data_IF_841560333271
#
_entry.id   IF_841560333271
#
_cell.length_a   1.000
_cell.length_b   1.000
_cell.length_c   1.000
_cell.angle_alpha   90.00
_cell.angle_beta   90.00
_cell.angle_gamma   90.00
#
_symmetry.space_group_name_H-M   'P 1'
#
loop_
_entity.id
_entity.type
_entity.pdbx_description
1 polymer ?
#
# COMPACT_ATOMS: atom_id res chain seq x y z
N UNK A 1 7.21 23.66 6.16
CA UNK A 1 5.89 23.12 5.70
C UNK A 1 4.94 23.03 6.76
N UNK A 2 3.50 24.03 6.68
CA UNK A 2 2.92 23.63 7.54
C UNK A 2 2.24 22.13 7.41
N UNK A 3 1.32 21.60 8.22
CA UNK A 3 0.65 20.30 8.49
C UNK A 3 -0.74 20.75 6.96
N UNK A 4 -0.84 21.38 7.32
CA UNK A 4 -1.99 22.25 6.24
C UNK A 4 -1.64 22.14 4.61
N UNK A 5 -0.24 22.12 4.89
CA UNK A 5 0.37 22.11 3.40
C UNK A 5 0.77 20.74 2.51
N UNK A 6 0.56 19.64 3.95
CA UNK A 6 0.88 18.39 3.60
C UNK A 6 -0.22 17.64 3.26
N UNK A 7 -1.72 18.49 3.89
CA UNK A 7 -2.79 17.46 3.38
C UNK A 7 -2.61 17.83 2.12
N UNK A 8 -3.22 19.08 1.32
CA UNK A 8 -2.76 18.97 0.04
C UNK A 8 -2.18 18.74 -0.89
N UNK A 9 -1.20 18.17 -0.14
CA UNK A 9 0.15 17.51 -1.73
C UNK A 9 -0.42 16.40 -2.22
N UNK A 10 -0.72 16.51 -3.47
CA UNK A 10 -0.94 15.40 -4.53
C UNK A 10 0.68 15.04 -4.31
N UNK A 11 0.96 13.80 -4.20
CA UNK A 11 2.56 13.08 -5.05
C UNK A 11 2.01 13.13 -6.38
N UNK A 12 3.09 13.50 -6.84
CA UNK A 12 3.01 14.13 -8.55
C UNK A 12 3.01 12.88 -9.03
N UNK A 13 1.62 12.61 -10.09
CA UNK A 13 1.71 11.29 -10.40
C UNK A 13 2.73 10.68 -11.45
N UNK A 14 3.92 11.39 -11.94
CA UNK A 14 5.19 10.83 -12.44
C UNK A 14 6.06 10.27 -11.37
N UNK A 15 5.98 10.67 -10.53
CA UNK A 15 6.52 10.00 -9.39
C UNK A 15 5.75 8.85 -8.64
N UNK A 16 5.01 8.85 -8.58
CA UNK A 16 3.66 7.52 -8.25
C UNK A 16 4.11 6.33 -9.17
N UNK A 17 4.15 6.78 -11.11
CA UNK A 17 4.36 6.17 -11.73
C UNK A 17 5.69 5.51 -12.01
N UNK A 18 6.82 5.83 -11.24
CA UNK A 18 8.09 5.47 -11.02
C UNK A 18 8.33 4.59 -10.25
N UNK A 19 7.72 4.80 -9.17
CA UNK A 19 7.28 3.41 -7.92
C UNK A 19 6.79 2.47 -8.27
N UNK A 20 5.36 2.58 -9.09
CA UNK A 20 4.40 2.29 -9.43
C UNK A 20 4.06 1.95 -11.26
N UNK A 21 4.97 1.18 -11.67
CA UNK A 21 4.38 0.84 -13.11
C UNK A 21 3.26 0.23 -13.48
N UNK A 22 2.34 1.51 -14.19
CA UNK A 22 0.93 1.00 -14.13
C UNK A 22 0.53 -1.25 -14.52
N UNK A 23 1.73 -1.46 -15.02
CA UNK A 23 1.71 -3.02 -15.79
C UNK A 23 2.22 -3.92 -14.97
N UNK A 24 2.71 -3.79 -13.96
CA UNK A 24 3.64 -4.52 -13.33
C UNK A 24 4.03 -4.31 -11.87
N UNK A 25 3.02 -3.42 -11.12
CA UNK A 25 3.17 -3.33 -9.69
C UNK A 25 1.93 -3.67 -8.80
N UNK A 26 0.81 -3.64 -9.35
CA UNK A 26 -0.81 -4.09 -8.84
C UNK A 26 -0.79 -5.61 -9.83
N UNK A 27 -1.08 -6.35 -8.87
CA UNK A 27 -1.67 -8.01 -9.08
C UNK A 27 -1.87 -8.74 -8.07
N UNK A 28 -3.19 -9.79 -8.78
CA UNK A 28 -4.01 -10.52 -7.92
C UNK A 28 -3.61 -11.48 -7.20
N UNK A 29 -3.58 -12.43 -6.27
CA UNK A 29 -2.52 -13.36 -5.84
C UNK A 29 -3.95 -13.85 -5.52
N UNK A 30 -4.23 -15.46 -5.89
CA UNK A 30 -4.76 -16.72 -5.01
C UNK A 30 -3.67 -17.53 -4.05
N UNK A 31 -3.60 -17.71 -2.84
CA UNK A 31 -3.00 -18.44 -1.91
C UNK A 31 -3.73 -19.12 -1.72
N UNK A 32 -4.96 -19.64 -1.82
CA UNK A 32 -5.10 -21.16 -1.45
C UNK A 32 -5.34 -22.35 -2.36
N UNK A 33 -5.35 -21.65 -3.43
CA UNK A 33 -4.84 -22.20 -5.15
C UNK A 33 -6.36 -22.83 -5.95
N UNK A 34 -7.57 -21.55 -5.32
CA UNK A 34 -9.01 -22.57 -5.89
C UNK A 34 -9.28 -21.28 -6.93
N UNK A 35 -8.19 -21.18 -7.51
CA UNK A 35 -8.74 -19.79 -8.96
C UNK A 35 -9.15 -18.36 -8.70
N UNK A 36 -9.52 -18.56 -7.50
CA UNK A 36 -9.82 -16.96 -6.88
C UNK A 36 -8.83 -16.23 -6.50
N UNK A 37 -8.74 -14.75 -6.59
CA UNK A 37 -7.90 -13.67 -6.08
C UNK A 37 -8.36 -13.43 -4.45
N UNK A 38 -7.57 -13.93 -4.06
CA UNK A 38 -7.90 -13.27 -2.23
C UNK A 38 -6.58 -12.57 -1.86
N UNK A 39 -5.80 -11.99 -2.60
CA UNK A 39 -4.76 -10.88 -1.87
C UNK A 39 -4.74 -9.99 -2.92
N UNK A 40 -4.35 -8.60 -2.37
CA UNK A 40 -3.58 -7.89 -3.38
C UNK A 40 -1.85 -7.71 -3.74
N UNK A 41 -1.17 -7.63 -4.51
CA UNK A 41 -0.19 -7.85 -4.00
C UNK A 41 0.34 -6.30 -4.87
N UNK A 42 1.12 -5.31 -4.19
CA UNK A 42 1.61 -4.20 -4.84
C UNK A 42 3.20 -4.22 -4.53
N UNK A 43 3.50 -3.93 -5.91
CA UNK A 43 5.42 -4.09 -6.25
C UNK A 43 5.49 -2.60 -6.51
N UNK A 44 6.59 -1.83 -5.63
CA UNK A 44 7.19 -0.92 -5.95
C UNK A 44 8.46 -1.01 -5.92
N UNK A 45 8.94 -0.62 -6.89
CA UNK A 45 10.56 -0.55 -7.98
C UNK A 45 10.95 1.15 -7.65
N UNK A 46 11.75 1.06 -6.32
CA UNK A 46 12.59 2.37 -6.28
C UNK A 46 13.31 2.81 -7.35
N UNK A 47 12.86 3.81 -8.92
CA UNK A 47 13.47 4.08 -9.44
C UNK A 47 14.22 5.48 -8.74
N UNK A 48 14.46 6.50 -8.14
CA UNK A 48 14.80 7.11 -7.27
C UNK A 48 15.86 7.17 -6.71
N UNK A 49 16.84 7.91 -5.70
CA UNK A 49 17.57 7.51 -4.97
C UNK A 49 17.69 6.91 -4.07
N UNK A 50 18.52 6.24 -2.99
CA UNK A 50 18.93 5.66 -2.22
C UNK A 50 18.31 6.54 -1.20
N UNK A 51 17.52 5.58 -0.57
CA UNK A 51 16.91 6.46 1.16
C UNK A 51 17.14 5.69 2.08
N UNK A 52 17.39 5.91 3.41
CA UNK A 52 16.82 5.56 4.54
C UNK A 52 15.85 5.57 4.98
N UNK A 53 15.41 4.63 5.35
CA UNK A 53 13.76 4.53 6.56
C UNK A 53 14.48 4.99 7.91
N UNK A 54 13.89 6.50 8.43
CA UNK A 54 14.33 6.46 9.48
C UNK A 54 14.12 5.84 10.76
N UNK A 55 15.42 4.84 11.49
CA UNK A 55 15.18 4.73 13.00
C UNK A 55 14.35 4.88 13.67
N UNK A 56 13.66 6.15 13.88
CA UNK A 56 12.63 6.32 14.80
C UNK A 56 11.65 7.31 13.42
N UNK A 57 10.61 7.69 13.97
CA UNK A 57 9.29 7.92 12.65
C UNK A 57 9.54 9.61 13.09
N UNK A 58 10.01 9.95 12.98
CA UNK A 58 10.48 11.78 12.65
C UNK A 58 9.66 12.34 10.99
N UNK A 59 8.75 11.82 11.55
CA UNK A 59 7.68 12.51 9.79
C UNK A 59 7.22 14.15 10.72
N UNK A 60 7.86 14.61 11.21
CA UNK A 60 7.74 15.85 11.71
C UNK A 60 6.76 16.23 13.04
N UNK A 61 6.16 16.62 13.14
CA UNK A 61 4.93 17.15 14.21
C UNK A 61 4.09 15.92 14.01
N UNK A 62 4.09 14.61 13.49
CA UNK A 62 3.49 13.83 13.19
C UNK A 62 3.61 12.61 14.20
N UNK A 63 3.48 12.45 15.52
CA UNK A 63 3.57 10.86 15.91
C UNK A 63 3.07 10.01 15.42
N UNK A 64 3.31 8.83 15.35
CA UNK A 64 2.82 7.59 14.72
C UNK A 64 1.80 6.80 14.98
N UNK A 65 2.01 6.70 16.58
CA UNK A 65 1.75 6.44 17.79
C UNK A 65 0.41 6.52 17.89
N UNK A 66 -0.16 7.67 17.57
CA UNK A 66 -0.96 8.81 17.08
C UNK A 66 -2.20 8.56 15.89
N UNK A 67 -1.34 7.86 14.84
CA UNK A 67 -2.21 7.68 13.95
C UNK A 67 -3.14 6.56 13.72
N UNK A 68 -4.46 6.79 14.50
CA UNK A 68 -4.93 5.06 13.94
C UNK A 68 -5.15 5.21 12.74
N UNK A 69 -5.20 4.36 11.60
CA UNK A 69 -5.34 4.42 10.22
C UNK A 69 -6.60 4.44 10.04
N UNK A 70 -7.80 4.01 11.07
CA UNK A 70 -9.12 3.64 10.92
C UNK A 70 -9.92 5.00 11.45
N UNK A 71 -9.10 6.08 11.86
CA UNK A 71 -9.80 7.29 11.99
C UNK A 71 -9.60 8.73 11.11
N UNK A 72 -7.87 8.28 10.68
CA UNK A 72 -6.88 9.17 9.66
C UNK A 72 -7.00 9.04 8.30
N UNK A 73 -6.84 7.35 7.91
CA UNK A 73 -6.93 6.85 6.52
C UNK A 73 -8.49 6.48 5.99
N UNK A 74 -8.74 6.64 4.77
CA UNK A 74 -9.32 5.90 3.70
C UNK A 74 -8.79 5.31 2.29
N UNK A 75 -9.36 4.33 2.48
CA UNK A 75 -8.69 3.74 1.32
C UNK A 75 -10.17 3.71 0.17
N UNK A 76 -9.60 3.78 -1.06
CA UNK A 76 -10.17 3.72 -2.45
C UNK A 76 -10.51 2.67 -3.11
N UNK A 77 -10.86 1.79 -3.56
CA UNK A 77 -10.59 0.99 -4.74
C UNK A 77 -11.96 1.41 -6.36
N UNK A 78 -10.76 1.80 -7.24
CA UNK A 78 -12.04 2.23 -8.53
C UNK A 78 -13.11 3.16 -8.08
N UNK A 79 -12.67 4.26 -6.87
CA UNK A 79 -13.35 5.50 -6.38
C UNK A 79 -14.36 4.85 -5.21
N UNK A 80 -14.41 3.19 -5.04
CA UNK A 80 -15.60 2.92 -3.98
C UNK A 80 -14.68 3.07 -2.63
N UNK A 81 -14.89 3.16 -1.52
CA UNK A 81 -14.63 3.54 -0.51
C UNK A 81 -14.53 2.00 0.30
N UNK A 82 -13.60 1.93 0.81
CA UNK A 82 -13.09 0.60 1.45
C UNK A 82 -13.64 0.94 3.06
N UNK A 83 -14.27 0.59 3.62
CA UNK A 83 -14.80 0.55 5.16
C UNK A 83 -13.26 -0.39 5.88
N UNK A 84 -12.83 0.61 6.21
CA UNK A 84 -11.71 0.82 7.45
C UNK A 84 -11.72 1.21 8.86
N UNK A 85 -12.46 1.48 8.72
CA UNK A 85 -13.18 1.87 10.36
C UNK A 85 -13.00 0.74 11.72
N UNK A 86 -12.61 1.34 12.36
CA UNK A 86 -11.91 0.72 13.86
C UNK A 86 -13.54 -0.41 13.56
N UNK A 87 -12.69 -1.49 13.51
CA UNK A 87 -13.51 -3.48 14.02
C UNK A 87 -14.32 -3.38 12.92
N UNK A 88 -13.93 -3.09 11.76
CA UNK A 88 -14.90 -3.09 10.50
C UNK A 88 -13.83 -4.65 10.03
N UNK A 89 -14.51 -5.84 8.92
CA UNK A 89 -13.82 -6.60 9.00
C UNK A 89 -12.61 -6.41 8.02
N UNK A 90 -12.65 -5.74 6.99
CA UNK A 90 -11.47 -4.85 6.42
C UNK A 90 -10.17 -4.55 7.16
N UNK A 91 -10.68 -4.06 8.23
CA UNK A 91 -9.58 -3.48 8.68
C UNK A 91 -8.66 -4.45 9.62
N UNK A 92 -9.11 -5.45 9.79
CA UNK A 92 -9.28 -6.65 10.68
C UNK A 92 -8.31 -8.13 10.13
N UNK A 93 -8.59 -7.71 8.54
CA UNK A 93 -8.32 -8.54 7.80
C UNK A 93 -6.87 -7.97 7.12
N UNK A 94 -7.23 -6.53 7.11
CA UNK A 94 -5.74 -6.28 6.62
C UNK A 94 -4.30 -6.11 7.23
N UNK A 95 -4.65 -5.82 9.02
CA UNK A 95 -3.74 -6.11 9.74
C UNK A 95 -2.95 -6.96 9.89
N UNK A 96 -4.33 -8.71 9.55
CA UNK A 96 -3.49 -9.20 9.80
C UNK A 96 -2.50 -9.87 8.58
N UNK A 97 -2.92 -9.61 7.39
CA UNK A 97 -2.45 -10.01 6.00
C UNK A 97 -1.56 -8.91 5.90
N UNK A 98 -1.76 -8.01 5.90
CA UNK A 98 -0.45 -7.24 6.05
C UNK A 98 0.98 -7.63 5.69
N UNK A 99 1.72 -7.78 4.67
CA UNK A 99 2.95 -7.95 4.56
C UNK A 99 3.96 -7.15 3.75
N UNK A 100 4.75 -6.34 4.36
CA UNK A 100 6.29 -6.17 3.55
C UNK A 100 6.81 -6.64 3.46
N UNK A 101 7.56 -6.76 1.73
CA UNK A 101 8.99 -8.06 1.59
C UNK A 101 9.83 -6.66 1.05
N UNK A 102 10.66 -6.51 1.95
CA UNK A 102 12.16 -5.92 1.25
C UNK A 102 13.49 -6.81 1.70
N UNK A 103 14.12 -6.76 0.03
CA UNK A 103 15.18 -7.42 0.00
C UNK A 103 15.53 -9.12 0.99
N UNK A 104 14.20 -9.84 0.60
CA UNK A 104 14.33 -11.45 1.06
C UNK A 104 13.61 -11.35 2.73
N UNK A 105 13.64 -10.19 3.26
CA UNK A 105 12.89 -10.17 4.37
C UNK A 105 11.42 -9.73 4.21
N UNK A 106 10.25 -10.16 5.63
CA UNK A 106 9.39 -9.78 5.54
C UNK A 106 8.50 -9.05 6.86
N UNK A 107 7.93 -8.46 6.91
CA UNK A 107 7.49 -7.78 8.05
C UNK A 107 5.83 -7.39 8.31
N UNK A 108 5.47 -7.76 8.89
CA UNK A 108 3.97 -7.46 9.93
C UNK A 108 3.59 -6.24 9.70
N UNK A 109 2.37 -6.37 9.81
CA UNK A 109 1.90 -4.64 10.58
C UNK A 109 2.42 -4.46 11.66
N UNK A 110 2.60 -5.30 12.67
CA UNK A 110 3.10 -5.40 13.88
C UNK A 110 4.72 -4.93 14.06
N UNK A 111 5.13 -5.43 13.10
CA UNK A 111 6.49 -5.28 12.52
C UNK A 111 7.34 -4.00 11.88
N UNK A 112 6.13 -3.55 11.40
CA UNK A 112 5.78 -1.66 10.90
C UNK A 112 6.31 -0.79 12.26
N UNK A 113 4.77 -1.05 12.86
CA UNK A 113 4.83 -0.34 14.40
C UNK A 113 5.83 -0.32 15.17
N UNK A 114 6.56 -1.44 15.70
CA UNK A 114 7.55 -1.48 16.20
C UNK A 114 8.84 -0.46 15.57
N UNK A 115 8.82 -0.47 14.54
CA UNK A 115 9.66 0.37 13.90
C UNK A 115 11.27 -0.61 13.29
N UNK A 116 10.35 -2.07 13.02
CA UNK A 116 12.02 -2.97 12.63
C UNK A 116 12.53 -2.37 11.29
N UNK A 117 11.49 -1.94 10.33
CA UNK A 117 12.01 -1.46 9.11
C UNK A 117 12.81 -0.36 9.44
N UNK A 118 12.93 1.00 10.42
CA UNK A 118 13.97 1.56 10.43
C UNK A 118 15.42 1.18 10.56
N UNK A 119 15.78 2.53 10.03
CA UNK A 119 17.80 2.64 9.93
C UNK A 119 17.99 1.28 8.26
N UNK A 120 16.84 0.99 7.76
CA UNK A 120 16.82 0.12 6.43
C UNK A 120 17.13 1.27 5.29
N UNK A 121 18.03 0.91 4.52
CA UNK A 121 18.15 1.42 3.14
C UNK A 121 17.43 0.81 2.47
N UNK A 122 16.54 1.53 1.27
CA UNK A 122 15.95 1.43 -0.03
C UNK A 122 17.08 1.88 -0.84
N UNK A 123 17.65 0.98 -1.49
CA UNK A 123 18.31 1.33 -2.45
C UNK A 123 17.86 1.41 -4.12
N UNK A 124 18.53 2.19 -4.56
CA UNK A 124 18.24 2.70 -6.34
C UNK A 124 17.55 1.24 -6.91
N UNK A 125 16.98 0.51 -7.70
CA UNK A 125 16.68 -0.92 -8.07
C UNK A 125 16.04 -1.78 -6.80
N UNK A 126 15.88 -1.78 -5.63
CA UNK A 126 15.06 -2.48 -4.64
C UNK A 126 13.65 -2.28 -5.03
N UNK A 127 13.01 -3.80 -4.83
CA UNK A 127 11.39 -3.40 -4.75
C UNK A 127 11.31 -4.05 -3.65
N UNK A 128 9.88 -3.36 -2.99
CA UNK A 128 9.25 -3.31 -1.84
C UNK A 128 7.84 -3.91 -2.59
N UNK A 129 7.70 -5.03 -1.77
CA UNK A 129 6.61 -5.59 -2.43
C UNK A 129 5.51 -5.54 -1.35
N UNK A 130 4.48 -5.04 -1.04
CA UNK A 130 3.42 -4.79 -0.45
C UNK A 130 1.97 -5.70 -0.27
N UNK A 131 1.36 -6.84 0.18
CA UNK A 131 1.06 -7.12 0.55
C UNK A 131 -0.66 -7.48 1.37
N UNK A 132 -1.65 -7.55 1.29
CA UNK A 132 -2.44 -7.98 1.91
C UNK A 132 -3.96 -8.47 1.70
N UNK A 133 -4.86 -9.14 2.23
CA UNK A 133 -6.30 -9.10 1.71
C UNK A 133 -7.34 -7.89 1.88
N UNK A 134 -8.13 -8.48 0.93
CA UNK A 134 -9.59 -7.66 1.41
C UNK A 134 -10.88 -8.33 1.15
N UNK A 135 -11.98 -8.23 1.50
CA UNK A 135 -13.12 -8.72 1.50
C UNK A 135 -13.47 -8.91 0.05
N UNK A 136 -14.27 -10.27 -0.14
CA UNK A 136 -14.59 -11.14 -1.79
C UNK A 136 -15.01 -9.74 -2.56
N UNK A 137 -15.93 -9.34 -2.46
CA UNK A 137 -16.90 -8.40 -2.83
C UNK A 137 -15.85 -6.97 -3.49
N UNK A 138 -15.21 -6.55 -2.62
CA UNK A 138 -14.19 -5.99 -3.20
C UNK A 138 -13.08 -6.63 -4.21
N UNK A 139 -12.60 -7.70 -4.23
CA UNK A 139 -12.00 -8.69 -5.12
C UNK A 139 -12.54 -8.91 -6.26
N UNK A 140 -14.00 -8.99 -6.28
CA UNK A 140 -14.61 -9.37 -7.03
C UNK A 140 -14.61 -8.22 -8.36
N UNK A 141 -14.39 -7.02 -8.00
CA UNK A 141 -14.38 -5.89 -8.80
C UNK A 141 -12.85 -5.53 -9.95
N UNK A 142 -12.07 -6.34 -9.42
CA UNK A 142 -10.41 -6.63 -9.99
C UNK A 142 -10.71 -7.65 -11.36
N UNK A 143 -11.54 -6.95 -12.17
CA UNK A 143 -11.37 -7.57 -13.47
C UNK A 143 -10.35 -7.36 -14.28
N UNK A 144 -10.29 -8.00 -15.82
CA UNK A 144 -9.23 -7.42 -16.47
C UNK A 144 -9.84 -5.95 -17.09
N UNK A 145 -9.03 -5.20 -16.97
CA UNK A 145 -8.62 -3.83 -17.17
C UNK A 145 -8.12 -2.83 -16.46
N UNK A 146 -8.72 -1.73 -16.35
CA UNK A 146 -8.20 0.06 -15.99
C UNK A 146 -8.81 -0.32 -14.47
N UNK A 147 -7.95 -0.20 -13.59
CA UNK A 147 -8.02 0.26 -11.94
C UNK A 147 -7.46 1.43 -11.46
N UNK A 148 -8.11 1.63 -10.26
CA UNK A 148 -7.21 2.72 -9.03
C UNK A 148 -7.53 2.12 -7.81
N UNK A 149 -6.16 2.34 -6.88
CA UNK A 149 -6.16 2.33 -5.62
C UNK A 149 -5.79 3.55 -5.13
N UNK A 150 -5.98 3.80 -4.12
CA UNK A 150 -6.15 5.24 -3.73
C UNK A 150 -6.28 5.05 -2.29
N UNK A 151 -5.08 6.22 -1.11
CA UNK A 151 -5.45 6.63 0.16
C UNK A 151 -5.24 7.84 0.35
N UNK A 152 -6.46 8.26 0.83
CA UNK A 152 -6.44 9.74 1.22
C UNK A 152 -6.12 9.96 2.91
N UNK A 153 -5.26 10.85 3.24
CA UNK A 153 -5.15 10.88 5.11
C UNK A 153 -5.17 12.79 4.81
N UNK A 154 -5.63 12.85 6.12
CA UNK A 154 -5.59 13.88 6.30
C UNK A 154 -3.98 14.60 7.65
N UNK A 155 -3.28 13.50 7.29
CA UNK A 155 -2.21 13.24 8.39
C UNK A 155 -0.76 13.30 7.24
N UNK A 156 -0.98 12.26 6.23
CA UNK A 156 0.17 12.03 5.22
C UNK A 156 -0.64 12.33 3.91
N UNK A 157 -0.01 12.81 3.06
CA UNK A 157 0.08 13.53 1.41
C UNK A 157 -0.99 12.22 1.10
N UNK A 158 -1.64 12.37 -0.17
CA UNK A 158 -2.87 11.67 -0.85
C UNK A 158 -1.91 10.59 -1.99
N UNK A 159 -2.12 9.26 -2.00
CA UNK A 159 -1.86 8.50 -3.24
C UNK A 159 -2.76 8.06 -4.30
N UNK A 160 -2.83 7.70 -4.96
CA UNK A 160 -3.40 7.06 -5.92
C UNK A 160 -2.53 6.43 -6.94
N UNK A 161 -2.97 5.06 -7.20
CA UNK A 161 -1.77 4.03 -7.87
C UNK A 161 -2.95 3.73 -9.25
N UNK A 162 -2.90 4.18 -10.00
CA UNK A 162 -3.15 3.84 -11.73
C UNK A 162 -3.40 2.33 -11.91
N UNK A 163 -3.94 1.07 -12.09
CA UNK A 163 -2.99 0.50 -12.47
C UNK A 163 -4.06 -0.65 -13.59
N UNK A 164 -3.47 -1.96 -14.53
CA UNK A 164 -4.03 -2.50 -15.42
C UNK A 164 -3.88 -4.25 -15.23
N UNK A 165 -4.78 -4.43 -14.73
CA UNK A 165 -4.95 -5.91 -14.40
C UNK A 165 -5.30 -6.29 -16.43
N UNK A 166 -4.81 -7.68 -16.30
CA UNK A 166 -4.67 -8.41 -17.49
C UNK A 166 -4.19 -10.00 -16.66
N UNK A 167 -3.98 -10.72 -17.82
CA UNK A 167 -3.80 -12.37 -17.52
C UNK A 167 -2.34 -12.71 -17.05
N UNK A 168 -1.47 -11.84 -17.45
CA UNK A 168 -0.41 -11.49 -17.09
C UNK A 168 -0.14 -11.45 -15.32
N UNK A 169 -1.13 -10.92 -15.00
CA UNK A 169 -0.82 -10.37 -13.47
C UNK A 169 -2.30 -10.47 -12.53
N UNK A 170 -3.41 -10.56 -13.03
CA UNK A 170 -4.35 -11.51 -12.64
C UNK A 170 -4.13 -13.09 -11.70
N UNK A 171 -5.02 -13.46 -10.41
CA UNK A 171 -4.07 -14.41 -9.99
C UNK A 171 -3.06 -15.30 -9.89
N UNK A 172 -1.87 -14.70 -9.50
CA UNK A 172 -0.64 -14.97 -9.89
C UNK A 172 -0.69 -16.25 -8.21
N UNK A 173 -0.09 -17.08 -8.51
CA UNK A 173 0.30 -18.19 -7.26
C UNK A 173 1.53 -17.70 -6.70
#
# INVERSE_FOLDING_TARGET
MKLEDLKNLKVPTAMIKKLFPPKKSVFTVDTTGDGKADMIKIGALNLFAPFEIPAKEDLGDINVDEIDPSEHVKLFLNGDNIDISKGSPNVELIKKSLRIHHKGDSFSFDDLLDGKMGGRTIAMGDEITVMFKLDESLLAKLTEGKHTIGVESDKIPNIEIGFELNQKNMNQK
#
